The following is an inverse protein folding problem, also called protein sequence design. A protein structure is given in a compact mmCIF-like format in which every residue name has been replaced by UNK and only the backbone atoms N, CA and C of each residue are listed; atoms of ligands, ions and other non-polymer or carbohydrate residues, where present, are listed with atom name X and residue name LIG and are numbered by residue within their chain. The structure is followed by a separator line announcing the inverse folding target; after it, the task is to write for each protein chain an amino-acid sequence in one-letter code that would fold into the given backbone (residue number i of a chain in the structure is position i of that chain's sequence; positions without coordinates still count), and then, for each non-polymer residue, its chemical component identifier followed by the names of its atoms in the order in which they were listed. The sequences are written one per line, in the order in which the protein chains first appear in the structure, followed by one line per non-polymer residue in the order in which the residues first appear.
data_IF_449353562668
#
_entry.id   IF_449353562668
#
_cell.length_a   1.000
_cell.length_b   1.000
_cell.length_c   1.000
_cell.angle_alpha   90.00
_cell.angle_beta   90.00
_cell.angle_gamma   90.00
#
_symmetry.space_group_name_H-M   'P 1'
#
loop_
_entity.id
_entity.type
_entity.pdbx_description
1 polymer ?
#
# COMPACT_ATOMS: atom_id res chain seq x y z
N UNK A 1 -14.86 10.79 -1.90
CA UNK A 1 -13.69 10.93 -2.92
C UNK A 1 -12.62 10.30 -2.82
N UNK A 2 -12.24 9.69 -4.24
CA UNK A 2 -11.35 9.20 -4.58
C UNK A 2 -10.20 9.95 -4.95
N UNK A 3 -8.85 9.36 -4.89
CA UNK A 3 -8.15 9.68 -5.80
C UNK A 3 -7.92 8.74 -7.19
N UNK A 4 -8.53 9.10 -8.54
CA UNK A 4 -8.44 7.65 -9.69
C UNK A 4 -6.79 7.71 -9.75
N UNK A 5 -6.67 6.05 -10.52
CA UNK A 5 -5.31 5.90 -11.02
C UNK A 5 -4.84 6.40 -11.66
N UNK A 6 -5.53 6.74 -13.26
CA UNK A 6 -4.77 7.24 -14.46
C UNK A 6 -6.26 7.52 -15.12
N UNK A 7 -5.34 7.92 -16.33
CA UNK A 7 -6.46 7.97 -17.61
C UNK A 7 -5.75 7.33 -18.53
N UNK A 8 -6.64 6.84 -19.48
CA UNK A 8 -6.16 5.91 -20.93
C UNK A 8 -4.95 6.69 -22.41
N UNK A 9 -4.71 6.37 -22.90
CA UNK A 9 -4.74 7.36 -24.34
C UNK A 9 -5.85 7.93 -24.73
N UNK A 10 -6.97 7.19 -24.44
CA UNK A 10 -8.13 7.61 -25.38
C UNK A 10 -8.97 8.86 -24.25
N UNK A 11 -8.70 8.89 -23.27
CA UNK A 11 -8.96 9.88 -22.16
C UNK A 11 -9.96 8.99 -21.38
N UNK A 12 -10.30 7.71 -21.08
CA UNK A 12 -11.30 6.86 -20.22
C UNK A 12 -10.45 6.85 -18.77
N UNK A 13 -11.09 7.48 -17.81
CA UNK A 13 -10.51 7.33 -16.47
C UNK A 13 -10.61 5.77 -16.15
N UNK A 14 -9.25 5.57 -15.22
CA UNK A 14 -9.46 4.40 -14.24
C UNK A 14 -9.13 4.45 -12.92
N UNK A 15 -10.14 4.16 -12.25
CA UNK A 15 -10.10 3.87 -10.79
C UNK A 15 -10.87 4.78 -10.53
N UNK A 16 -11.83 5.06 -11.03
CA UNK A 16 -13.13 5.44 -10.39
C UNK A 16 -13.82 5.01 -9.70
N UNK A 17 -14.89 5.61 -8.92
CA UNK A 17 -16.01 5.47 -7.77
C UNK A 17 -16.58 4.02 -8.50
N UNK A 18 -17.35 4.41 -10.44
CA UNK A 18 -18.21 4.01 -10.41
C UNK A 18 -18.07 2.90 -11.18
N UNK A 19 -16.36 2.56 -11.12
CA UNK A 19 -15.99 1.03 -12.15
C UNK A 19 -16.26 0.03 -11.04
N UNK A 20 -16.50 -1.01 -12.27
CA UNK A 20 -17.38 -2.51 -11.06
C UNK A 20 -16.16 -3.28 -10.47
N UNK A 21 -14.72 -2.68 -11.45
CA UNK A 21 -13.88 -3.40 -10.97
C UNK A 21 -12.57 -2.64 -10.87
N UNK A 22 -11.48 -2.34 -9.65
CA UNK A 22 -10.22 -2.03 -9.17
C UNK A 22 -10.86 -0.60 -9.24
N UNK A 23 -11.68 0.01 -8.38
CA UNK A 23 -12.81 1.14 -8.34
C UNK A 23 -11.86 2.18 -7.13
N UNK A 24 -10.49 1.75 -6.28
CA UNK A 24 -9.98 2.22 -5.43
C UNK A 24 -8.55 1.66 -5.73
N UNK A 25 -7.12 2.44 -5.45
CA UNK A 25 -6.13 2.30 -5.73
C UNK A 25 -5.63 2.74 -4.59
N UNK A 26 -4.51 1.92 -4.03
CA UNK A 26 -3.40 2.31 -2.74
C UNK A 26 -2.81 3.45 -2.86
N UNK A 27 -1.63 3.24 -4.37
CA UNK A 27 -0.76 4.44 -4.33
C UNK A 27 -1.39 5.94 -4.71
N UNK A 28 -2.64 6.10 -5.50
CA UNK A 28 -2.97 7.23 -5.38
C UNK A 28 -3.24 7.80 -4.84
N UNK A 29 -3.68 6.88 -3.32
CA UNK A 29 -3.95 7.70 -2.36
C UNK A 29 -3.17 8.31 -1.42
N UNK A 30 -2.34 7.12 -1.33
CA UNK A 30 -1.01 7.79 -0.29
C UNK A 30 0.24 8.57 -0.96
N UNK A 31 0.28 8.61 -2.15
CA UNK A 31 0.86 10.01 -2.78
C UNK A 31 0.41 10.85 -3.65
N UNK A 32 -1.08 11.44 -3.00
CA UNK A 32 -1.81 12.23 -3.08
C UNK A 32 -1.49 13.32 -1.51
N UNK A 33 -1.64 12.19 -0.68
CA UNK A 33 -0.87 12.83 0.63
C UNK A 33 0.61 13.11 0.78
N UNK A 34 1.65 12.50 0.16
CA UNK A 34 3.12 12.58 0.46
C UNK A 34 3.72 13.69 -0.63
N UNK A 35 2.68 13.76 -1.70
CA UNK A 35 3.13 15.09 -2.78
C UNK A 35 2.53 16.27 -2.29
N UNK A 36 1.78 16.31 -1.58
CA UNK A 36 1.10 17.40 -1.02
C UNK A 36 -0.37 18.06 -1.57
N UNK A 37 -0.75 17.01 -3.12
CA UNK A 37 -1.84 17.42 -3.79
C UNK A 37 -3.25 17.43 -2.78
N UNK A 38 -3.11 16.85 -1.85
CA UNK A 38 -4.55 16.69 -1.37
C UNK A 38 -4.56 17.82 -0.38
N UNK A 39 -6.11 18.48 0.18
CA UNK A 39 -5.64 19.52 1.10
C UNK A 39 -6.19 18.80 2.64
N UNK A 40 -6.14 19.23 3.69
CA UNK A 40 -6.18 17.95 5.13
C UNK A 40 -8.00 17.01 4.62
N UNK A 41 -9.13 17.69 3.97
CA UNK A 41 -10.00 17.03 4.40
C UNK A 41 -10.01 15.93 3.26
N UNK A 42 -9.61 16.19 2.09
CA UNK A 42 -8.73 14.95 1.38
C UNK A 42 -8.39 14.16 1.23
N UNK A 43 -7.03 14.23 2.25
CA UNK A 43 -6.06 13.73 2.49
C UNK A 43 -6.34 12.36 3.66
N UNK A 44 -7.27 13.13 4.91
CA UNK A 44 -7.92 12.49 5.79
C UNK A 44 -8.50 11.41 5.14
N UNK A 45 -9.95 11.72 4.67
CA UNK A 45 -10.88 11.07 3.56
C UNK A 45 -10.32 9.71 3.01
N UNK A 46 -9.16 10.47 2.09
CA UNK A 46 -8.20 8.79 1.28
C UNK A 46 -8.06 7.89 1.99
N UNK A 47 -7.19 8.52 3.03
CA UNK A 47 -6.38 7.85 4.21
C UNK A 47 -7.07 6.77 5.29
N UNK A 48 -8.60 7.56 4.92
CA UNK A 48 -9.56 6.33 6.12
C UNK A 48 -10.27 5.40 5.27
N UNK A 49 -10.49 5.65 3.74
CA UNK A 49 -11.23 4.55 2.95
C UNK A 49 -10.07 3.51 2.39
N UNK A 50 -8.64 4.40 2.53
CA UNK A 50 -7.49 3.10 2.21
C UNK A 50 -8.02 2.17 3.92
N UNK A 51 -7.43 2.40 5.04
CA UNK A 51 -7.84 1.52 6.21
C UNK A 51 -9.12 0.86 6.33
N UNK A 52 -10.36 1.37 6.02
CA UNK A 52 -11.53 0.51 5.49
C UNK A 52 -11.48 -0.45 4.71
N UNK A 53 -11.06 -0.58 3.82
CA UNK A 53 -11.20 -1.19 2.36
C UNK A 53 -10.08 -1.69 1.76
N UNK A 54 -8.99 -1.28 2.03
CA UNK A 54 -7.77 -1.91 1.52
C UNK A 54 -6.76 -2.79 2.77
N UNK A 55 -7.16 -2.71 4.05
CA UNK A 55 -6.39 -2.56 5.04
C UNK A 55 -6.54 -4.07 5.13
N UNK A 56 -5.41 -5.27 5.77
CA UNK A 56 -5.51 -6.51 5.89
C UNK A 56 -4.40 -6.85 7.25
N UNK A 57 -4.49 -7.46 8.04
CA UNK A 57 -3.86 -8.28 9.00
C UNK A 57 -2.23 -8.25 8.54
N UNK A 58 -2.30 -8.40 7.41
CA UNK A 58 -0.66 -8.50 6.18
C UNK A 58 -0.52 -7.48 5.53
N UNK A 59 -1.24 -6.30 5.39
CA UNK A 59 -0.77 -4.74 5.27
C UNK A 59 -2.15 -4.57 4.16
N UNK A 60 -1.73 -3.17 3.70
CA UNK A 60 -3.17 -2.94 2.18
C UNK A 60 -2.67 -3.39 1.24
N UNK A 61 -3.87 -4.31 0.21
CA UNK A 61 -4.11 -4.20 -1.15
C UNK A 61 -3.99 -3.39 -1.69
N UNK A 62 -3.23 -3.81 -3.12
CA UNK A 62 -3.07 -2.50 -3.78
C UNK A 62 -4.24 -2.01 -4.74
N UNK A 63 -5.38 -2.98 -5.03
CA UNK A 63 -6.51 -2.38 -4.97
C UNK A 63 -7.36 -3.09 -4.75
N UNK A 64 -8.85 -2.54 -4.99
CA UNK A 64 -10.08 -3.19 -4.96
C UNK A 64 -11.30 -2.69 -5.87
N UNK A 65 -12.42 -3.46 -5.72
CA UNK A 65 -12.19 -5.34 -6.46
C UNK A 65 -11.13 -5.46 -7.38
N UNK A 66 -10.58 -6.77 -7.15
CA UNK A 66 -9.60 -7.08 -8.06
C UNK A 66 -10.66 -7.00 -9.48
N UNK A 67 -9.63 -7.25 -10.57
CA UNK A 67 -10.07 -7.46 -11.79
C UNK A 67 -10.19 -9.21 -12.32
N UNK A 68 -11.78 -9.61 -12.60
CA UNK A 68 -11.90 -10.63 -12.95
C UNK A 68 -11.94 -10.81 -14.53
N UNK A 69 -12.51 -9.57 -15.32
CA UNK A 69 -12.86 -9.28 -17.05
C UNK A 69 -11.93 -8.17 -17.03
N UNK A 70 -11.81 -7.52 -18.20
CA UNK A 70 -10.68 -6.72 -19.01
C UNK A 70 -11.95 -5.49 -18.33
N UNK A 71 -11.14 -4.25 -18.19
CA UNK A 71 -11.92 -3.39 -17.68
C UNK A 71 -11.31 -2.68 -18.98
N UNK A 72 -10.64 -2.29 -19.37
CA UNK A 72 -10.07 -1.50 -20.97
C UNK A 72 -9.46 -2.35 -21.30
N UNK A 73 -8.96 -2.40 -22.75
CA UNK A 73 -7.32 -2.80 -23.36
C UNK A 73 -6.23 -2.34 -23.16
N UNK A 74 -5.41 -3.36 -22.60
CA UNK A 74 -4.25 -3.42 -22.08
C UNK A 74 -3.67 -3.07 -20.38
N UNK A 75 -5.10 -3.54 -19.75
CA UNK A 75 -4.60 -3.51 -18.22
C UNK A 75 -4.27 -4.84 -17.83
N UNK A 76 -3.11 -4.64 -18.10
CA UNK A 76 -2.15 -5.93 -17.45
C UNK A 76 -2.04 -6.69 -16.24
N UNK A 77 -3.19 -5.52 -15.18
CA UNK A 77 -3.02 -7.03 -13.96
C UNK A 77 -4.11 -8.29 -14.11
N UNK A 78 -5.21 -7.95 -15.16
CA UNK A 78 -5.75 -8.85 -15.66
C UNK A 78 -5.14 -10.99 -15.97
N UNK A 79 -3.64 -10.28 -16.00
CA UNK A 79 -2.96 -11.14 -16.30
C UNK A 79 -2.51 -12.21 -14.89
N UNK A 80 -2.98 -11.52 -13.69
CA UNK A 80 -2.82 -12.56 -12.40
C UNK A 80 -4.33 -12.85 -11.82
N UNK A 81 -3.60 -13.89 -11.35
CA UNK A 81 -5.20 -14.15 -10.37
C UNK A 81 -5.34 -12.98 -9.42
N UNK A 82 -6.88 -12.88 -9.37
CA UNK A 82 -7.42 -12.46 -8.11
C UNK A 82 -6.79 -12.38 -6.95
N UNK A 83 -6.19 -11.25 -6.07
CA UNK A 83 -5.15 -11.38 -4.71
C UNK A 83 -3.93 -11.40 -4.91
N UNK A 84 -3.44 -11.40 -5.80
CA UNK A 84 -1.79 -11.73 -6.54
C UNK A 84 -1.25 -10.83 -7.18
N UNK A 85 -0.18 -10.57 -7.00
CA UNK A 85 0.20 -9.18 -7.71
C UNK A 85 0.04 -7.91 -7.50
N UNK A 86 -0.30 -7.27 -8.97
CA UNK A 86 -1.03 -6.42 -9.05
C UNK A 86 -2.36 -6.40 -9.62
N UNK A 87 -3.20 -7.24 -9.30
CA UNK A 87 -4.55 -7.19 -9.19
C UNK A 87 -4.82 -7.96 -7.62
N UNK A 88 -4.51 -7.24 -6.70
CA UNK A 88 -5.25 -6.75 -5.53
C UNK A 88 -4.50 -7.72 -4.66
N UNK A 89 -3.19 -7.63 -4.61
CA UNK A 89 -1.94 -8.56 -4.11
C UNK A 89 -1.54 -7.23 -3.08
N UNK A 90 -0.94 -7.67 -1.66
CA UNK A 90 -0.56 -6.37 -0.52
C UNK A 90 1.38 -6.76 -1.51
N UNK A 91 1.22 -5.41 -2.56
CA UNK A 91 2.97 -5.06 -2.47
C UNK A 91 3.38 -4.67 -1.26
N UNK A 92 4.29 -5.11 -1.10
CA UNK A 92 5.37 -5.15 0.12
C UNK A 92 5.78 -3.51 0.24
N UNK A 93 6.53 -2.72 -1.15
CA UNK A 93 6.75 -1.75 -1.56
C UNK A 93 5.70 -0.52 -1.56
N UNK A 94 4.50 -0.78 -1.57
CA UNK A 94 3.81 0.60 -1.03
C UNK A 94 3.67 -0.20 0.23
N UNK A 95 3.92 -0.63 0.61
CA UNK A 95 3.34 -0.04 2.17
C UNK A 95 3.85 0.92 2.51
N UNK A 96 5.43 0.92 2.64
CA UNK A 96 6.11 2.20 2.68
C UNK A 96 5.77 3.83 2.61
N UNK A 97 4.94 3.70 1.56
CA UNK A 97 4.23 5.21 1.29
C UNK A 97 2.77 4.91 2.06
N UNK A 98 2.22 4.30 2.23
CA UNK A 98 1.12 3.78 3.29
C UNK A 98 1.42 4.62 4.55
N UNK A 99 2.74 4.26 5.30
CA UNK A 99 3.15 4.43 6.60
C UNK A 99 3.59 5.56 6.27
N UNK A 100 4.26 6.46 5.65
CA UNK A 100 4.92 7.70 5.27
C UNK A 100 3.63 8.60 5.31
N UNK A 101 2.36 8.04 4.78
CA UNK A 101 1.42 9.35 4.25
C UNK A 101 0.51 9.34 5.86
N UNK A 102 0.24 7.86 6.13
CA UNK A 102 -0.55 8.47 7.82
C UNK A 102 0.02 9.53 9.19
N UNK A 103 1.54 9.16 8.75
CA UNK A 103 2.68 9.75 9.88
C UNK A 103 2.25 11.16 9.15
N UNK A 104 2.69 11.83 8.42
CA UNK A 104 2.27 12.72 7.90
C UNK A 104 1.35 13.66 8.12
N UNK A 105 0.18 12.84 8.09
CA UNK A 105 -1.27 13.20 9.04
C UNK A 105 -1.11 13.29 10.56
N UNK A 106 -0.26 12.80 10.92
CA UNK A 106 0.15 12.60 12.51
C UNK A 106 -0.85 11.27 13.06
N UNK A 107 -0.97 10.38 12.42
CA UNK A 107 -1.71 8.92 12.00
C UNK A 107 -1.22 8.00 12.76
N UNK A 108 -0.18 8.69 13.82
CA UNK A 108 0.99 7.95 13.97
C UNK A 108 0.78 6.35 14.97
N UNK A 109 -0.33 5.88 15.52
CA UNK A 109 -0.85 4.27 15.37
C UNK A 109 -1.05 3.74 14.12
N UNK A 110 -1.68 4.35 13.08
CA UNK A 110 -2.20 3.80 12.30
C UNK A 110 -0.99 3.56 11.17
N UNK A 111 -0.01 4.25 11.17
CA UNK A 111 1.19 4.03 10.49
C UNK A 111 2.11 2.99 10.95
N UNK A 112 2.06 2.95 12.48
CA UNK A 112 2.73 1.75 13.17
C UNK A 112 1.94 0.68 13.13
N UNK A 113 0.89 0.78 12.77
CA UNK A 113 0.06 -0.76 12.69
C UNK A 113 0.05 -1.23 10.85
N UNK A 114 0.48 -0.52 10.08
CA UNK A 114 0.90 -0.60 8.48
C UNK A 114 1.93 -1.18 8.54
N UNK A 115 3.36 -0.48 9.64
CA UNK A 115 4.36 -1.63 9.45
C UNK A 115 4.29 -2.86 10.09
N UNK A 116 3.50 -2.71 11.64
CA UNK A 116 3.96 -4.26 12.08
C UNK A 116 3.13 -5.52 10.97
N UNK A 117 1.94 -5.24 10.51
CA UNK A 117 1.30 -5.78 9.44
C UNK A 117 2.01 -6.61 8.38
N UNK A 118 2.78 -4.95 7.86
CA UNK A 118 3.68 -6.08 6.84
C UNK A 118 5.37 -5.98 7.44
N UNK A 119 5.69 -6.32 8.52
CA UNK A 119 7.69 -6.73 9.09
C UNK A 119 7.29 -7.79 9.16
N UNK A 120 8.44 -7.79 8.43
CA UNK A 120 8.82 -9.85 8.59
C UNK A 120 8.76 -10.36 10.15
N UNK A 121 9.51 -9.43 10.80
CA UNK A 121 10.25 -9.81 11.90
C UNK A 121 8.52 -10.08 12.95
N UNK A 122 7.56 -8.99 12.65
CA UNK A 122 6.16 -9.26 13.30
C UNK A 122 5.38 -10.34 13.04
N UNK A 123 5.53 -10.83 11.78
CA UNK A 123 4.75 -12.09 11.22
C UNK A 123 5.93 -13.22 11.44
N UNK A 124 6.82 -13.81 12.44
CA UNK A 124 7.05 -15.19 12.35
C UNK A 124 6.56 -16.05 13.04
N UNK A 125 5.28 -15.61 14.36
CA UNK A 125 3.88 -16.23 14.64
C UNK A 125 2.93 -17.11 13.71
N UNK A 126 3.33 -16.89 12.16
CA UNK A 126 2.52 -16.72 10.77
C UNK A 126 3.26 -17.52 9.45
N UNK A 127 4.48 -18.05 10.12
CA UNK A 127 5.30 -18.32 8.94
C UNK A 127 5.08 -19.84 8.38
N UNK A 128 4.05 -20.31 8.59
CA UNK A 128 2.97 -21.76 8.17
C UNK A 128 2.34 -21.27 7.03
N UNK A 129 1.99 -19.71 7.41
CA UNK A 129 0.80 -18.93 6.04
C UNK A 129 1.69 -18.47 5.19
N UNK A 130 2.66 -17.27 5.64
CA UNK A 130 3.57 -16.58 5.11
C UNK A 130 4.41 -17.44 4.05
N UNK A 131 5.13 -18.43 4.64
CA UNK A 131 6.29 -19.59 3.53
C UNK A 131 7.33 -18.61 3.03
N UNK A 132 7.96 -17.48 4.07
CA UNK A 132 8.59 -16.44 3.59
C UNK A 132 9.93 -17.16 4.40
N UNK A 133 11.22 -16.56 3.98
CA UNK A 133 12.55 -16.98 4.65
C UNK A 133 12.33 -15.80 6.23
N UNK A 134 12.56 -16.09 7.14
CA UNK A 134 13.11 -15.25 8.60
C UNK A 134 13.19 -14.09 7.94
N UNK A 135 12.66 -13.09 8.71
CA UNK A 135 13.21 -11.59 8.32
C UNK A 135 13.41 -10.74 7.15
N UNK A 136 12.90 -11.66 6.16
CA UNK A 136 12.53 -11.14 4.58
C UNK A 136 11.65 -10.31 4.26
N UNK A 137 12.05 -9.46 3.46
CA UNK A 137 10.55 -8.87 2.35
C UNK A 137 10.47 -9.41 1.85
N UNK A 138 9.20 -10.29 1.24
CA UNK A 138 8.50 -10.36 -0.46
C UNK A 138 8.48 -9.19 -1.19
N UNK A 139 8.30 -9.78 -2.53
CA UNK A 139 7.86 -8.66 -3.29
C UNK A 139 6.16 -8.39 -3.39
N UNK A 140 5.79 -9.60 -2.50
CA UNK A 140 4.37 -9.25 -2.62
C UNK A 140 3.72 -10.25 -1.97
N UNK A 141 2.65 -10.50 -0.79
CA UNK A 141 1.96 -11.29 -0.13
C UNK A 141 0.57 -11.27 -0.80
N UNK A 142 0.08 -12.49 -0.92
CA UNK A 142 -1.47 -13.10 -1.29
C UNK A 142 -2.57 -11.84 -0.63
N UNK A 143 -3.36 -11.77 -1.06
CA UNK A 143 -4.37 -10.46 -0.65
C UNK A 143 -5.57 -11.39 -0.26
N UNK A 144 -6.69 -10.65 0.32
CA UNK A 144 -7.97 -10.88 0.82
C UNK A 144 -8.67 -12.01 -0.46
N UNK A 145 -8.25 -11.91 -1.77
CA UNK A 145 -9.01 -12.16 -2.59
C UNK A 145 -8.33 -13.48 -3.08
N UNK A 146 -7.22 -13.91 -2.50
CA UNK A 146 -6.36 -15.34 -3.02
C UNK A 146 -6.97 -16.33 -1.88
N UNK A 147 -7.09 -17.77 -2.85
CA UNK A 147 -7.04 -19.12 -1.33
C UNK A 147 -6.27 -19.12 -0.62
N UNK A 148 -4.93 -18.51 -1.06
CA UNK A 148 -3.92 -18.60 -0.28
C UNK A 148 -3.17 -17.22 0.59
N UNK A 149 -4.74 -16.22 0.84
CA UNK A 149 -4.20 -15.10 1.67
C UNK A 149 -3.21 -15.35 2.96
N UNK A 150 -2.61 -14.22 2.69
CA UNK A 150 -1.04 -14.18 3.74
C UNK A 150 0.09 -14.72 3.35
N UNK A 151 0.31 -15.25 2.14
CA UNK A 151 0.83 -16.42 1.18
C UNK A 151 2.22 -15.06 0.55
N UNK A 152 3.54 -15.32 0.95
CA UNK A 152 4.26 -14.34 0.31
C UNK A 152 4.84 -14.82 -0.57
N UNK A 153 5.39 -14.45 -1.60
CA UNK A 153 6.41 -14.48 -2.64
C UNK A 153 7.61 -13.76 -2.99
N UNK A 154 8.66 -14.14 -3.63
CA UNK A 154 9.41 -13.57 -4.19
C UNK A 154 10.57 -12.90 -3.27
N UNK A 155 11.27 -13.71 -2.68
CA UNK A 155 11.82 -13.38 -1.52
C UNK A 155 13.14 -12.78 -2.04
N UNK A 156 13.75 -11.42 -1.27
CA UNK A 156 14.60 -10.51 -1.58
C UNK A 156 14.62 -9.67 -2.54
N UNK A 157 14.03 -9.91 -3.49
CA UNK A 157 13.54 -8.94 -4.62
C UNK A 157 12.41 -8.22 -4.57
N UNK A 158 12.65 -7.17 -4.24
CA UNK A 158 11.95 -5.79 -3.59
C UNK A 158 12.34 -4.61 -3.02
N UNK A 159 12.09 -3.66 -3.39
CA UNK A 159 12.72 -1.78 -2.96
C UNK A 159 12.16 -1.88 -1.60
N UNK A 160 10.78 -2.72 -0.64
CA UNK A 160 10.03 -2.78 0.39
C UNK A 160 10.88 -2.51 1.44
N UNK A 161 12.60 -2.98 1.71
CA UNK A 161 13.29 -2.28 2.96
C UNK A 161 13.47 -0.77 2.93
N UNK A 162 13.90 0.09 1.53
CA UNK A 162 14.00 1.48 1.46
C UNK A 162 12.87 2.09 1.90
N UNK A 163 11.55 1.87 1.39
CA UNK A 163 10.63 1.95 1.11
C UNK A 163 9.66 2.25 2.77
N UNK A 164 9.72 1.19 3.45
CA UNK A 164 9.65 1.17 5.04
C UNK A 164 10.52 2.05 5.46
N UNK A 165 12.13 1.91 5.58
CA UNK A 165 12.76 2.54 6.41
C UNK A 165 12.61 3.85 6.47
N UNK A 166 11.88 4.71 4.96
CA UNK A 166 11.37 5.99 5.06
C UNK A 166 10.35 6.09 5.82
N UNK A 167 9.31 5.47 5.57
CA UNK A 167 8.31 5.60 6.45
C UNK A 167 9.00 5.62 7.65
N UNK A 168 9.34 4.85 8.11
CA UNK A 168 9.77 4.65 9.88
C UNK A 168 10.65 5.63 10.33
N UNK A 169 11.54 5.52 9.32
CA UNK A 169 12.41 7.00 10.16
C UNK A 169 12.01 8.53 9.70
N UNK A 170 11.17 8.61 8.52
CA UNK A 170 11.08 10.23 8.11
C UNK A 170 9.15 10.29 8.51
N UNK A 171 8.69 9.26 8.69
CA UNK A 171 7.14 9.21 8.99
C UNK A 171 7.23 8.70 10.53
N UNK A 172 7.12 7.65 10.97
CA UNK A 172 7.02 7.99 12.43
C UNK A 172 7.69 8.07 13.46
N UNK A 173 9.30 7.89 12.95
CA UNK A 173 9.82 8.76 14.07
C UNK A 173 10.32 10.31 14.19
N UNK A 174 9.62 10.50 12.72
CA UNK A 174 9.93 11.98 12.32
C UNK A 174 11.32 12.61 12.59
N UNK A 175 12.23 12.00 11.75
CA UNK A 175 13.46 12.30 11.86
C UNK A 175 13.95 12.73 10.08
N UNK A 176 13.89 14.32 9.64
CA UNK A 176 14.19 14.29 8.62
C UNK A 176 15.59 15.47 8.64
N UNK A 177 16.10 15.26 7.66
CA UNK A 177 17.28 16.13 7.49
C UNK A 177 16.50 17.48 6.88
N UNK A 178 17.01 18.45 7.30
CA UNK A 178 16.50 19.89 7.22
C UNK A 178 17.93 20.62 6.44
N UNK A 179 18.05 21.66 5.91
CA UNK A 179 19.10 22.90 5.18
C UNK A 179 20.12 23.25 6.66
N UNK A 180 19.33 23.36 7.97
CA UNK A 180 19.83 23.65 9.33
C UNK A 180 20.47 22.99 10.49
N UNK A 181 20.37 20.95 9.80
CA UNK A 181 20.02 20.31 10.81
C UNK A 181 19.47 19.26 10.64
N UNK A 182 19.26 18.65 11.67
CA UNK A 182 17.88 17.64 11.95
C UNK A 182 16.54 17.80 12.45
N UNK A 183 15.74 17.65 11.56
CA UNK A 183 14.32 17.97 12.42
C UNK A 183 14.05 16.84 12.78
N UNK A 184 13.60 16.67 14.00
CA UNK A 184 12.58 15.57 15.24
C UNK A 184 11.20 15.68 15.19
N UNK A 185 10.08 15.28 15.01
CA UNK A 185 8.94 15.58 15.09
C UNK A 185 8.27 13.93 14.31
N UNK A 186 8.23 13.07 15.99
CA UNK A 186 7.67 11.93 15.60
C UNK A 186 6.00 12.06 15.43
N UNK A 187 5.43 11.56 14.98
CA UNK A 187 3.84 11.14 14.60
C UNK A 187 2.87 10.65 15.58
#
# INVERSE_FOLDING_TARGET
DLFIRGFTEDGEVIGQRTDPEANMWLNPQSWSVISGLANEAQADLALQNVYDKLNTEYGAILMDPPYHAHAFDGALAVIYNAGTKENAGIFSQSQGWIILAEALRGHGDRAFNYFIENAPAAQNNRAEIRRLEPYCYGQFTEGKHSPNFGRSHVHWLTGTASTVMVGCVEGILGMRPDFYGLKIAPS
#
